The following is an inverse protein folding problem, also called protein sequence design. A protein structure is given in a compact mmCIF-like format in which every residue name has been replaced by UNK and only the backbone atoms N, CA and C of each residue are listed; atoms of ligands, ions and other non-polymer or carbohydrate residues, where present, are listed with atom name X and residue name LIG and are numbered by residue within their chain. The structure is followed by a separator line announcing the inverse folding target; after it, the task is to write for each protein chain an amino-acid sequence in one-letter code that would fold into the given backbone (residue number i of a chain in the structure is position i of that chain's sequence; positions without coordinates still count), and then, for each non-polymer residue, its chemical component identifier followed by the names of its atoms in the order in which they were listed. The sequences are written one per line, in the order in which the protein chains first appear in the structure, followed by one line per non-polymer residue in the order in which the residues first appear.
data_IF_043168866907
#
_entry.id   IF_043168866907
#
_cell.length_a   1.000
_cell.length_b   1.000
_cell.length_c   1.000
_cell.angle_alpha   90.00
_cell.angle_beta   90.00
_cell.angle_gamma   90.00
#
_symmetry.space_group_name_H-M   'P 1'
#
loop_
_entity.id
_entity.type
_entity.pdbx_description
1 polymer ?
#
# COMPACT_ATOMS: atom_id res chain seq x y z
N UNK A 1 15.10 -4.60 -15.62
CA UNK A 1 14.07 -4.66 -15.24
C UNK A 1 12.71 -4.11 -16.26
N UNK A 2 12.00 -5.04 -16.37
CA UNK A 2 10.81 -5.49 -17.29
C UNK A 2 9.54 -4.43 -17.41
N UNK A 3 9.80 -3.59 -18.38
CA UNK A 3 8.10 -2.61 -17.76
C UNK A 3 7.07 -3.31 -17.70
N UNK A 4 6.88 -4.42 -18.60
CA UNK A 4 5.32 -4.84 -18.99
C UNK A 4 5.07 -5.34 -17.98
N UNK A 5 5.89 -5.46 -16.33
CA UNK A 5 5.56 -6.09 -15.69
C UNK A 5 4.42 -5.00 -14.35
N UNK A 6 5.14 -3.62 -14.81
CA UNK A 6 4.46 -2.56 -13.80
C UNK A 6 2.77 -2.39 -14.87
N UNK A 7 1.97 -2.74 -14.96
CA UNK A 7 0.52 -2.39 -15.71
C UNK A 7 -0.37 -3.06 -15.34
N UNK A 8 -0.43 -2.70 -14.15
CA UNK A 8 -1.77 -2.37 -12.86
C UNK A 8 -1.26 -1.04 -12.82
N UNK A 9 -2.82 -0.25 -12.76
CA UNK A 9 -2.65 1.24 -11.99
C UNK A 9 -3.26 1.47 -10.51
N UNK A 10 -2.46 1.82 -9.70
CA UNK A 10 -2.70 1.58 -8.13
C UNK A 10 -2.97 3.45 -7.63
N UNK A 11 -3.73 3.66 -6.88
CA UNK A 11 -3.40 5.08 -6.00
C UNK A 11 -3.43 4.68 -5.23
N UNK A 12 -2.53 6.03 -3.90
CA UNK A 12 -1.96 5.66 -2.80
C UNK A 12 -2.10 6.96 -1.90
N UNK A 13 -3.06 6.55 -1.09
CA UNK A 13 -3.80 7.88 -0.19
C UNK A 13 -2.76 7.76 0.40
N UNK A 14 -2.51 8.59 1.62
CA UNK A 14 -2.30 9.32 2.80
C UNK A 14 -3.26 9.27 3.49
N UNK A 15 -4.00 8.81 4.95
CA UNK A 15 -5.18 8.96 5.55
C UNK A 15 -3.83 10.02 6.90
N UNK A 16 -4.72 11.05 7.32
CA UNK A 16 -4.18 11.83 8.46
C UNK A 16 -5.81 12.18 9.23
N UNK A 17 -5.55 12.48 10.63
CA UNK A 17 -6.18 12.54 11.62
C UNK A 17 -6.08 14.14 11.71
N UNK A 18 -7.36 15.23 11.85
CA UNK A 18 -7.28 16.06 12.06
C UNK A 18 -8.54 16.66 13.38
N UNK A 19 -8.29 17.81 14.06
CA UNK A 19 -9.73 18.11 14.69
C UNK A 19 -10.21 19.12 14.01
N UNK A 20 -11.64 19.09 13.86
CA UNK A 20 -12.53 20.17 13.20
C UNK A 20 -12.64 21.06 14.67
N UNK A 21 -13.47 21.88 14.35
CA UNK A 21 -14.42 23.13 15.25
C UNK A 21 -14.60 22.44 16.33
N UNK A 22 -15.63 21.68 16.56
CA UNK A 22 -15.71 21.16 17.57
C UNK A 22 -15.36 20.46 18.47
N UNK A 23 -13.90 20.01 18.05
CA UNK A 23 -12.87 19.29 18.45
C UNK A 23 -13.36 18.06 18.36
N UNK A 24 -13.65 17.45 17.19
CA UNK A 24 -13.75 16.21 17.16
C UNK A 24 -12.76 15.86 15.92
N UNK A 25 -12.50 14.49 16.06
CA UNK A 25 -11.19 14.00 15.12
C UNK A 25 -12.09 13.71 14.09
N UNK A 26 -11.32 13.87 12.73
CA UNK A 26 -11.71 14.25 11.26
C UNK A 26 -10.95 13.45 10.81
N UNK A 27 -11.03 12.19 10.10
CA UNK A 27 -10.11 11.92 9.27
C UNK A 27 -10.07 12.05 7.46
N UNK A 28 -8.74 12.27 7.11
CA UNK A 28 -8.81 12.72 6.45
C UNK A 28 -7.97 12.05 4.85
N UNK A 29 -7.93 12.27 3.96
CA UNK A 29 -7.30 11.07 3.09
C UNK A 29 -6.64 12.00 1.81
N UNK A 30 -5.54 12.16 1.09
CA UNK A 30 -4.91 12.87 0.62
C UNK A 30 -4.03 11.75 -0.60
N UNK A 31 -4.41 11.86 -1.76
CA UNK A 31 -3.32 11.22 -2.93
C UNK A 31 -2.15 11.53 -2.71
N UNK A 32 -1.46 10.95 -2.58
CA UNK A 32 0.06 10.79 -2.76
C UNK A 32 0.36 10.35 -4.37
N UNK A 33 -0.22 9.86 -4.91
CA UNK A 33 -0.57 9.61 -6.34
C UNK A 33 -0.72 8.29 -6.83
N UNK A 34 -0.83 8.29 -8.42
CA UNK A 34 -0.90 7.51 -9.13
C UNK A 34 -0.21 6.72 -9.32
N UNK A 35 0.20 5.28 -9.35
CA UNK A 35 1.66 4.70 -9.81
C UNK A 35 1.50 3.35 -10.51
N UNK A 36 2.39 3.07 -11.12
CA UNK A 36 2.63 1.94 -12.08
C UNK A 36 2.59 0.60 -10.68
N UNK A 37 1.78 -0.33 -10.99
CA UNK A 37 2.60 -1.71 -10.24
C UNK A 37 2.41 -3.17 -10.50
N UNK A 38 3.07 -4.08 -10.14
CA UNK A 38 3.09 -5.27 -10.41
C UNK A 38 2.44 -6.18 -9.34
N UNK A 39 1.19 -6.92 -9.25
CA UNK A 39 0.91 -7.38 -8.25
C UNK A 39 1.00 -8.57 -7.99
N UNK A 40 0.80 -8.66 -6.81
CA UNK A 40 1.61 -10.68 -6.44
C UNK A 40 0.35 -10.77 -5.25
N UNK A 41 -0.53 -11.86 -5.37
CA UNK A 41 -1.56 -12.27 -4.10
C UNK A 41 -0.43 -12.91 -2.98
N UNK A 42 -0.43 -13.35 -2.14
CA UNK A 42 0.18 -13.83 -1.46
C UNK A 42 -0.86 -15.26 -1.00
N UNK A 43 -0.28 -16.35 -1.29
CA UNK A 43 -1.06 -17.73 -1.18
C UNK A 43 -0.99 -18.12 0.86
N UNK A 44 -2.13 -18.72 1.18
CA UNK A 44 -2.27 -18.89 2.68
C UNK A 44 -1.11 -19.62 3.21
N UNK A 45 -0.48 -20.70 2.63
CA UNK A 45 0.49 -20.66 3.13
C UNK A 45 1.60 -19.90 2.84
N UNK A 46 2.22 -19.07 2.30
CA UNK A 46 2.81 -17.84 2.67
C UNK A 46 2.68 -16.69 3.80
N UNK A 47 1.31 -16.78 4.42
CA UNK A 47 0.82 -15.93 5.29
C UNK A 47 0.41 -17.09 6.30
N UNK A 48 1.13 -17.53 7.45
CA UNK A 48 0.64 -18.58 8.10
C UNK A 48 0.33 -18.02 9.34
N UNK A 49 -1.40 -17.93 10.29
CA UNK A 49 -1.50 -17.39 11.18
C UNK A 49 -2.74 -16.71 11.07
N UNK A 50 -2.38 -15.43 10.80
CA UNK A 50 -3.50 -14.20 10.93
C UNK A 50 -4.66 -13.90 9.46
N UNK A 51 -4.20 -14.43 8.75
CA UNK A 51 -4.89 -14.68 7.07
C UNK A 51 -6.00 -16.42 7.71
N UNK A 52 -5.45 -16.62 8.78
CA UNK A 52 -6.47 -18.29 8.81
C UNK A 52 -8.31 -18.21 9.03
N UNK A 53 -8.18 -17.13 9.76
CA UNK A 53 -9.80 -16.72 10.43
C UNK A 53 -10.90 -15.70 9.44
N UNK A 54 -9.56 -14.83 8.95
CA UNK A 54 -10.30 -13.58 8.51
C UNK A 54 -10.27 -13.59 7.10
N UNK A 55 -10.00 -14.43 6.40
CA UNK A 55 -9.96 -14.56 4.93
C UNK A 55 -9.73 -13.07 4.39
N UNK A 56 -8.61 -12.58 4.70
CA UNK A 56 -8.68 -10.51 4.06
C UNK A 56 -7.28 -11.49 2.89
N UNK A 57 -7.80 -10.84 1.74
CA UNK A 57 -6.22 -11.04 0.79
C UNK A 57 -5.29 -9.92 1.18
N UNK A 58 -4.37 -10.59 1.47
CA UNK A 58 -3.03 -9.84 1.31
C UNK A 58 -2.12 -9.98 0.40
N UNK A 59 -2.10 -9.33 -0.40
CA UNK A 59 -1.67 -8.43 -1.66
C UNK A 59 0.08 -7.89 -1.65
N UNK A 60 0.58 -8.52 -2.69
CA UNK A 60 2.36 -7.38 -2.62
C UNK A 60 2.03 -6.42 -3.85
N UNK A 61 1.97 -5.09 -3.98
CA UNK A 61 2.28 -4.24 -4.89
C UNK A 61 3.82 -3.31 -4.82
N UNK A 62 4.59 -4.10 -6.21
CA UNK A 62 5.15 -3.78 -6.54
C UNK A 62 5.51 -2.89 -7.62
N UNK A 63 5.88 -1.57 -7.15
CA UNK A 63 6.38 -0.49 -7.68
C UNK A 63 7.71 -0.07 -7.65
N UNK A 64 7.87 1.01 -9.05
CA UNK A 64 9.05 1.63 -8.87
C UNK A 64 9.61 2.08 -7.73
N UNK A 65 11.03 2.57 -7.84
CA UNK A 65 11.35 3.59 -6.54
C UNK A 65 11.00 4.88 -7.14
N UNK A 66 10.48 6.05 -6.65
CA UNK A 66 10.34 7.45 -7.03
C UNK A 66 10.61 8.39 -5.83
N UNK A 67 10.49 9.51 -6.16
CA UNK A 67 10.73 10.58 -4.78
C UNK A 67 9.51 10.35 -3.69
N UNK A 68 8.49 10.17 -4.19
CA UNK A 68 7.49 10.07 -3.56
C UNK A 68 7.16 8.76 -2.42
N UNK A 69 7.46 7.60 -3.22
CA UNK A 69 8.02 6.55 -2.16
C UNK A 69 8.78 6.57 -1.85
N UNK A 70 10.28 7.56 -1.71
CA UNK A 70 11.04 7.47 -0.36
C UNK A 70 10.11 8.23 0.00
N UNK A 71 9.44 9.66 0.31
CA UNK A 71 8.86 9.83 1.11
C UNK A 71 7.93 8.93 2.29
N UNK A 72 6.99 8.06 0.93
CA UNK A 72 6.21 7.14 2.14
C UNK A 72 6.92 6.03 2.75
N UNK A 73 8.24 5.94 2.40
CA UNK A 73 8.91 4.58 3.18
C UNK A 73 9.75 5.48 4.35
N UNK A 74 9.55 6.48 4.40
CA UNK A 74 10.44 7.65 5.72
C UNK A 74 8.88 7.68 6.27
N UNK A 75 7.45 7.53 6.80
CA UNK A 75 6.46 7.90 6.93
C UNK A 75 6.08 6.49 7.66
N UNK A 76 5.08 6.59 8.34
CA UNK A 76 4.28 5.12 8.91
C UNK A 76 3.67 4.60 8.12
N UNK A 77 3.92 3.48 7.36
CA UNK A 77 3.01 2.98 6.89
C UNK A 77 1.66 2.60 6.78
N UNK A 78 1.18 2.26 8.22
CA UNK A 78 0.14 1.64 8.54
C UNK A 78 -1.00 2.94 8.13
N UNK A 79 -0.77 4.18 7.93
CA UNK A 79 -1.23 5.50 7.73
C UNK A 79 -1.41 5.41 6.09
N UNK A 80 -0.97 4.63 5.31
CA UNK A 80 -1.52 4.36 3.98
C UNK A 80 -2.32 3.55 3.61
N UNK A 81 -2.88 3.80 2.64
CA UNK A 81 -4.01 3.21 1.64
C UNK A 81 -3.73 2.79 0.12
N UNK A 82 -3.86 1.66 -0.27
CA UNK A 82 -4.33 1.49 -1.66
C UNK A 82 -5.60 1.18 -2.17
N UNK A 83 -6.24 2.30 -3.22
CA UNK A 83 -7.48 1.56 -4.11
C UNK A 83 -6.77 1.31 -5.59
N UNK A 84 -7.49 -0.27 -5.37
CA UNK A 84 -6.96 -0.65 -6.96
C UNK A 84 -8.09 -1.06 -7.41
N UNK A 85 -9.21 -1.00 -8.60
CA UNK A 85 -10.31 -1.72 -9.13
C UNK A 85 -11.30 -1.52 -8.25
N UNK A 86 -11.51 -0.65 -7.46
CA UNK A 86 -12.76 -0.26 -6.39
C UNK A 86 -12.27 -1.08 -5.00
N UNK A 87 -11.19 -1.66 -4.92
CA UNK A 87 -10.78 -2.13 -3.49
C UNK A 87 -10.14 -1.10 -3.00
N UNK A 88 -10.12 -1.15 -1.31
CA UNK A 88 -9.15 -0.68 -0.74
C UNK A 88 -8.66 -1.43 -0.02
N UNK A 89 -6.92 -1.50 0.11
CA UNK A 89 -6.31 -1.72 0.58
C UNK A 89 -5.12 -1.79 2.13
N UNK A 90 -5.69 -1.39 3.32
CA UNK A 90 -4.52 -1.17 4.14
C UNK A 90 -3.06 -1.65 4.13
N UNK A 91 -2.06 -0.98 4.11
CA UNK A 91 -0.53 -0.77 3.92
C UNK A 91 -0.57 -1.60 5.17
N UNK A 92 0.00 -2.81 5.34
CA UNK A 92 0.93 -2.84 6.56
C UNK A 92 2.17 -2.79 6.69
N UNK A 93 2.81 -3.02 5.52
CA UNK A 93 4.05 -3.19 5.85
C UNK A 93 4.74 -2.53 4.29
N UNK A 94 6.31 -1.94 3.96
CA UNK A 94 6.53 -1.72 2.84
C UNK A 94 8.42 -2.06 2.87
N UNK A 95 8.93 -2.29 2.01
CA UNK A 95 9.94 -2.52 1.72
C UNK A 95 10.99 -2.26 0.28
N UNK A 96 11.96 -1.50 0.91
CA UNK A 96 12.95 -0.99 -0.56
C UNK A 96 13.56 -2.58 -0.90
N UNK A 97 13.20 -2.96 -2.39
CA UNK A 97 13.59 -4.13 -2.57
C UNK A 97 15.40 -4.22 -2.79
N UNK A 98 15.73 -5.05 -1.72
CA UNK A 98 17.72 -5.21 -1.42
C UNK A 98 18.11 -4.07 -1.46
N UNK A 99 17.24 -2.93 -0.80
CA UNK A 99 17.87 -1.29 -0.87
C UNK A 99 18.83 -1.03 -2.13
N UNK A 100 18.07 -0.75 -3.22
CA UNK A 100 18.91 -0.78 -4.41
C UNK A 100 18.21 0.42 -4.78
N UNK A 101 16.97 1.00 -4.23
CA UNK A 101 16.73 2.32 -4.65
C UNK A 101 15.85 2.07 -6.26
N UNK A 102 15.65 0.57 -6.84
CA UNK A 102 14.66 0.38 -7.83
C UNK A 102 13.47 -0.28 -7.47
N UNK A 103 13.29 -0.81 -6.86
CA UNK A 103 11.76 -1.47 -6.85
C UNK A 103 11.36 -1.21 -5.29
N UNK A 104 9.97 -0.98 -5.17
CA UNK A 104 10.00 -1.13 -3.16
C UNK A 104 8.77 -1.66 -3.57
N UNK A 105 8.88 -3.59 -2.49
CA UNK A 105 7.10 -4.30 -2.13
C UNK A 105 6.35 -3.56 -0.93
N UNK A 106 4.97 -3.14 -1.50
CA UNK A 106 4.26 -3.09 -0.52
C UNK A 106 3.37 -3.75 -0.18
N UNK A 107 3.28 -4.36 0.93
CA UNK A 107 2.14 -5.24 1.69
C UNK A 107 1.20 -4.84 2.42
N UNK A 108 -0.44 -5.36 1.71
CA UNK A 108 -1.45 -4.62 2.33
C UNK A 108 -2.32 -5.79 2.18
N UNK A 109 -3.40 -5.62 2.92
CA UNK A 109 -4.78 -6.10 3.35
C UNK A 109 -5.65 -5.64 2.91
N UNK A 110 -6.36 -6.22 1.52
CA UNK A 110 -8.21 -5.71 1.04
C UNK A 110 -8.86 -5.92 2.37
N UNK A 111 -9.76 -4.96 2.52
CA UNK A 111 -11.07 -4.82 2.90
C UNK A 111 -11.88 -5.37 2.07
N UNK A 112 -12.82 -6.32 3.11
CA UNK A 112 -14.09 -7.40 3.03
C UNK A 112 -15.11 -6.81 3.00
#
# INVERSE_FOLDING_TARGET
MNPARFRHRIELFMRSITVDELLQEVETYESVGKLWADIKTLKGSEYIGAAQEKQNKMTRFIVRYSKSIEQFLQTEKTSFEIIFKGVTYDVKDAMNDDEMNKTVTIIAEGRV
#
